data_IF_036988201664
#
_entry.id   IF_036988201664
#
_cell.length_a   1.000
_cell.length_b   1.000
_cell.length_c   1.000
_cell.angle_alpha   90.00
_cell.angle_beta   90.00
_cell.angle_gamma   90.00
#
_symmetry.space_group_name_H-M   'P 1'
#
loop_
_entity.id
_entity.type
_entity.pdbx_description
1 polymer ?
#
# COMPACT_ATOMS: atom_id res chain seq x y z
N UNK A 1 -17.08 33.39 34.53
CA UNK A 1 -15.79 32.43 34.29
C UNK A 1 -16.40 31.29 33.02
N UNK A 2 -16.77 30.87 31.89
CA UNK A 2 -17.06 30.13 30.92
C UNK A 2 -15.83 29.39 30.83
N UNK A 3 -16.53 28.14 31.65
CA UNK A 3 -15.30 26.84 30.67
C UNK A 3 -16.00 26.66 29.27
N UNK A 4 -15.33 26.44 28.46
CA UNK A 4 -15.72 26.04 27.28
C UNK A 4 -15.32 24.72 27.49
N UNK A 5 -16.38 24.20 27.36
CA UNK A 5 -16.90 22.38 27.25
C UNK A 5 -16.37 22.07 25.80
N UNK A 6 -15.50 22.01 25.08
CA UNK A 6 -14.56 21.49 23.95
C UNK A 6 -14.43 20.21 24.32
N UNK A 7 -15.83 19.45 23.72
CA UNK A 7 -15.61 17.83 23.62
C UNK A 7 -14.51 17.71 22.89
N UNK A 8 -13.25 17.54 22.68
CA UNK A 8 -12.13 17.65 21.83
C UNK A 8 -12.32 16.21 21.68
N UNK A 9 -12.65 15.50 19.96
CA UNK A 9 -12.27 14.37 20.01
C UNK A 9 -11.62 13.97 19.82
N UNK A 10 -10.61 12.95 20.34
CA UNK A 10 -9.53 12.82 19.92
C UNK A 10 -9.49 11.95 18.24
N UNK A 11 -8.65 12.90 17.52
CA UNK A 11 -8.44 12.78 16.33
C UNK A 11 -7.56 11.37 15.94
N UNK A 12 -7.02 10.46 16.41
CA UNK A 12 -5.98 9.74 16.45
C UNK A 12 -7.37 7.93 16.47
N UNK A 13 -6.99 7.21 15.66
CA UNK A 13 -7.92 6.60 15.52
C UNK A 13 -7.41 4.39 14.90
N UNK A 14 -6.94 3.95 15.90
CA UNK A 14 -6.54 2.38 15.49
C UNK A 14 -7.33 1.49 15.36
N UNK A 15 -8.70 1.31 15.56
CA UNK A 15 -9.87 0.43 15.42
C UNK A 15 -9.91 -0.65 14.03
N UNK A 16 -10.00 0.52 12.88
CA UNK A 16 -9.90 -0.04 11.56
C UNK A 16 -9.31 0.63 10.58
N UNK A 17 -9.53 0.53 9.23
CA UNK A 17 -9.51 1.78 7.93
C UNK A 17 -10.11 3.39 8.58
N UNK A 18 -9.21 4.02 8.32
CA UNK A 18 -9.54 5.13 8.24
C UNK A 18 -10.86 5.73 7.22
N UNK A 19 -11.94 6.32 7.62
CA UNK A 19 -13.19 6.88 6.72
C UNK A 19 -13.03 8.11 6.61
N UNK A 20 -12.50 8.97 7.66
CA UNK A 20 -12.48 10.49 7.23
C UNK A 20 -11.71 10.77 6.18
N UNK A 21 -11.40 10.83 4.82
CA UNK A 21 -10.16 11.42 4.33
C UNK A 21 -9.26 12.57 5.39
N UNK A 22 -10.32 13.65 5.98
CA UNK A 22 -9.58 14.55 6.68
C UNK A 22 -8.25 14.35 7.73
N UNK A 23 -8.63 12.69 8.08
CA UNK A 23 -7.71 12.30 9.04
C UNK A 23 -6.58 10.68 8.50
N UNK A 24 -6.67 10.98 7.41
CA UNK A 24 -5.94 10.53 6.33
C UNK A 24 -3.79 11.16 6.50
N UNK A 25 -3.77 10.39 7.01
CA UNK A 25 -2.47 11.01 6.51
C UNK A 25 -1.10 10.39 6.28
N UNK A 26 -0.42 11.64 5.48
CA UNK A 26 0.97 10.50 4.70
C UNK A 26 0.79 9.79 3.44
N UNK A 27 1.60 8.79 3.21
CA UNK A 27 1.41 8.04 1.93
C UNK A 27 1.13 8.96 0.65
N UNK A 28 1.99 9.76 0.21
CA UNK A 28 1.76 11.19 -0.73
C UNK A 28 2.45 10.38 -1.97
N UNK A 29 3.83 9.70 -1.97
CA UNK A 29 4.40 8.79 -2.75
C UNK A 29 3.59 7.39 -2.85
N UNK A 30 2.86 6.55 -2.27
CA UNK A 30 2.02 5.64 -2.92
C UNK A 30 0.90 6.25 -3.24
N UNK A 31 -0.02 7.52 -3.17
CA UNK A 31 -1.24 7.71 -3.32
C UNK A 31 -0.72 8.18 -5.25
N UNK A 32 0.14 8.73 -5.03
CA UNK A 32 1.09 9.56 -6.56
C UNK A 32 1.26 8.30 -7.10
N UNK A 33 2.06 6.86 -6.83
CA UNK A 33 2.41 5.69 -7.85
C UNK A 33 0.75 5.28 -7.97
N UNK A 34 -0.17 5.40 -7.95
CA UNK A 34 -1.55 4.57 -7.64
C UNK A 34 -2.27 5.64 -8.85
N UNK A 35 -2.40 6.93 -8.55
CA UNK A 35 -2.99 7.76 -9.44
C UNK A 35 -2.29 8.19 -11.02
N UNK A 36 -0.98 7.83 -10.80
CA UNK A 36 -0.60 7.94 -11.89
C UNK A 36 -0.63 6.57 -13.07
N UNK A 37 -0.53 5.42 -12.03
CA UNK A 37 -1.12 4.53 -13.20
C UNK A 37 -2.67 4.25 -13.46
N UNK A 38 -3.29 5.18 -12.67
CA UNK A 38 -4.71 5.89 -13.37
C UNK A 38 -4.85 6.47 -14.82
N UNK A 39 -3.75 7.65 -14.40
CA UNK A 39 -3.62 8.71 -15.62
C UNK A 39 -3.51 8.25 -16.34
N UNK A 40 -2.89 6.98 -16.30
CA UNK A 40 -1.39 6.47 -17.64
C UNK A 40 -2.60 6.40 -19.20
N UNK A 41 -1.77 6.47 -20.39
CA UNK A 41 -2.46 6.11 -21.38
C UNK A 41 -2.78 4.50 -21.28
N UNK A 42 -2.12 3.71 -20.94
CA UNK A 42 -2.95 2.45 -20.75
C UNK A 42 -3.03 2.23 -18.60
N UNK A 43 -4.40 2.00 -18.61
CA UNK A 43 -4.56 1.96 -17.43
C UNK A 43 -3.18 0.90 -16.40
N UNK A 44 -3.02 1.08 -15.54
CA UNK A 44 -2.32 -0.73 -15.20
C UNK A 44 -2.99 -0.84 -13.90
N UNK A 45 -3.38 -1.60 -13.61
CA UNK A 45 -2.95 -2.57 -12.41
C UNK A 45 -1.76 -2.49 -10.99
N UNK A 46 -2.37 -2.59 -9.98
CA UNK A 46 -1.61 -2.36 -8.64
C UNK A 46 -2.03 -3.27 -7.81
N UNK A 47 -0.98 -4.49 -7.35
CA UNK A 47 -0.87 -4.92 -5.79
C UNK A 47 -0.49 -3.85 -4.80
N UNK A 48 -1.00 -3.76 -3.75
CA UNK A 48 -1.20 -2.87 -2.57
C UNK A 48 -0.82 -3.87 -1.16
N UNK A 49 0.70 -4.53 -1.65
CA UNK A 49 1.18 -5.24 -0.71
C UNK A 49 1.99 -4.90 0.72
N UNK A 50 2.08 -5.76 1.97
CA UNK A 50 2.29 -5.43 2.91
C UNK A 50 1.68 -5.94 4.27
N UNK A 51 2.81 -5.90 5.77
CA UNK A 51 1.91 -6.44 6.68
C UNK A 51 0.46 -6.00 7.66
N UNK A 52 0.61 -6.87 8.24
CA UNK A 52 -1.18 -6.64 8.91
C UNK A 52 -1.23 -5.16 9.74
N UNK A 53 -1.68 -4.44 9.61
CA UNK A 53 -2.33 -2.82 10.29
C UNK A 53 -1.11 -2.51 9.59
N UNK A 54 -0.38 -1.87 8.68
CA UNK A 54 0.37 -1.31 7.99
C UNK A 54 -0.34 -0.07 7.39
N UNK A 55 -1.43 -0.17 6.72
CA UNK A 55 -2.54 1.10 6.68
C UNK A 55 -3.06 0.76 4.86
N UNK A 56 -2.77 -0.15 4.59
CA UNK A 56 -3.26 -1.20 3.20
C UNK A 56 -5.16 -0.34 2.59
N UNK A 57 -5.60 -1.10 3.74
CA UNK A 57 -7.25 -0.76 3.81
C UNK A 57 -7.42 0.81 3.79
N UNK A 58 -6.84 1.47 4.52
CA UNK A 58 -6.90 3.19 5.13
C UNK A 58 -6.44 3.81 3.33
N UNK A 59 -5.46 3.13 2.61
CA UNK A 59 -4.70 3.18 1.81
C UNK A 59 -5.65 3.33 0.35
N UNK A 60 -5.87 2.37 -0.17
CA UNK A 60 -6.95 1.89 -1.21
C UNK A 60 -8.41 2.78 -1.03
N UNK A 61 -8.95 2.75 0.42
CA UNK A 61 -10.01 3.19 0.36
C UNK A 61 -9.92 4.64 0.12
N UNK A 62 -8.67 5.54 0.71
CA UNK A 62 -8.86 7.57 0.32
C UNK A 62 -8.44 7.29 -0.75
N UNK A 63 -7.62 6.27 -1.50
CA UNK A 63 -8.30 6.42 -3.25
C UNK A 63 -9.47 6.32 -3.58
N UNK A 64 -10.09 5.28 -3.29
CA UNK A 64 -11.50 5.81 -3.13
C UNK A 64 -11.95 7.15 -3.54
N UNK A 65 -12.08 7.56 -1.77
CA UNK A 65 -12.67 8.15 -1.64
C UNK A 65 -12.20 10.01 -2.60
N UNK A 66 -10.58 9.85 -2.67
CA UNK A 66 -9.96 11.31 -3.09
C UNK A 66 -9.18 10.85 -4.66
N UNK A 67 -9.76 10.37 -5.43
CA UNK A 67 -9.41 10.00 -6.58
C UNK A 67 -9.08 11.23 -7.64
N UNK A 68 -10.57 11.78 -7.53
CA UNK A 68 -10.93 13.24 -8.06
C UNK A 68 -10.21 14.23 -8.05
N UNK A 69 -9.27 14.36 -6.78
CA UNK A 69 -8.63 15.43 -6.66
C UNK A 69 -6.79 15.45 -7.42
N UNK A 70 -6.77 13.96 -7.87
CA UNK A 70 -5.78 13.85 -8.30
C UNK A 70 -5.62 13.21 -9.76
N UNK A 71 -6.64 13.34 -10.52
CA UNK A 71 -6.63 13.02 -11.89
C UNK A 71 -7.11 14.07 -12.66
N UNK A 72 -7.02 14.31 -14.04
CA UNK A 72 -7.59 15.12 -14.89
C UNK A 72 -8.68 14.66 -15.51
N UNK A 73 -9.81 14.98 -15.52
CA UNK A 73 -11.19 14.80 -15.96
C UNK A 73 -11.42 13.21 -15.10
N UNK A 74 -12.12 13.96 -13.77
CA UNK A 74 -12.12 12.68 -12.81
C UNK A 74 -13.45 11.99 -13.03
N UNK A 75 -14.41 12.59 -14.12
CA UNK A 75 -15.48 11.89 -14.24
C UNK A 75 -14.93 10.37 -15.32
N UNK A 76 -14.32 10.81 -15.96
CA UNK A 76 -13.69 9.69 -17.02
C UNK A 76 -13.90 8.47 -16.07
N UNK A 77 -13.33 8.75 -14.72
CA UNK A 77 -13.26 7.17 -13.91
C UNK A 77 -14.50 6.46 -12.96
N UNK A 78 -14.55 5.49 -12.96
CA UNK A 78 -15.82 5.06 -12.56
C UNK A 78 -14.82 4.03 -11.67
N UNK A 79 -14.53 4.20 -10.01
CA UNK A 79 -14.41 4.08 -8.96
C UNK A 79 -14.82 2.80 -8.09
N UNK A 80 -14.82 2.20 -8.25
CA UNK A 80 -15.66 1.15 -6.96
C UNK A 80 -15.00 0.34 -5.88
N UNK A 81 -15.14 0.43 -4.68
CA UNK A 81 -14.74 -0.29 -3.45
C UNK A 81 -14.93 -1.03 -3.07
N UNK A 82 -14.33 -2.66 -3.16
CA UNK A 82 -15.29 -4.05 -2.07
C UNK A 82 -14.24 -4.12 -1.33
N UNK A 83 -14.79 -4.82 -0.15
CA UNK A 83 -14.01 -5.66 0.53
C UNK A 83 -14.60 -6.89 0.59
N UNK A 84 -13.65 -7.89 -0.17
CA UNK A 84 -13.22 -9.42 -0.28
C UNK A 84 -13.85 -10.46 0.68
N UNK A 85 -13.88 -9.71 1.91
CA UNK A 85 -14.31 -10.77 3.13
C UNK A 85 -15.81 -10.75 3.38
N UNK A 86 -16.48 -9.75 2.62
CA UNK A 86 -18.21 -9.70 2.46
C UNK A 86 -18.50 -11.29 2.10
N UNK A 87 -19.49 -11.47 3.11
CA UNK A 87 -20.10 -13.03 3.46
C UNK A 87 -20.59 -13.30 1.49
N UNK A 88 -21.14 -12.27 0.98
CA UNK A 88 -22.07 -12.47 -0.49
C UNK A 88 -21.03 -12.95 -1.36
N UNK A 89 -19.55 -12.43 -1.09
CA UNK A 89 -18.14 -12.29 -1.77
C UNK A 89 -17.63 -14.03 -2.00
N UNK A 90 -18.46 -15.17 -1.65
CA UNK A 90 -17.93 -16.56 -1.61
C UNK A 90 -18.21 -17.29 -2.89
N UNK A 91 -18.58 -16.88 -3.63
CA UNK A 91 -19.18 -17.80 -4.93
C UNK A 91 -19.02 -16.29 -6.01
N UNK A 92 -18.34 -16.46 -7.28
CA UNK A 92 -17.64 -16.21 -8.76
C UNK A 92 -19.19 -14.63 -8.93
N UNK A 93 -20.58 -15.60 -8.83
CA UNK A 93 -21.97 -15.43 -9.15
C UNK A 93 -21.95 -14.11 -8.23
N UNK A 94 -21.46 -14.35 -6.76
CA UNK A 94 -21.28 -13.26 -5.68
C UNK A 94 -20.69 -12.37 -5.98
N UNK A 95 -19.69 -12.49 -6.18
CA UNK A 95 -18.39 -11.44 -6.34
C UNK A 95 -19.03 -11.00 -7.59
N UNK A 96 -19.23 -10.65 -8.66
CA UNK A 96 -19.35 -9.93 -9.84
C UNK A 96 -20.94 -9.23 -9.74
N UNK A 97 -21.79 -10.09 -8.51
CA UNK A 97 -23.10 -8.76 -8.16
C UNK A 97 -22.32 -7.72 -7.72
N UNK A 98 -21.82 -8.08 -6.68
CA UNK A 98 -20.93 -7.30 -5.55
C UNK A 98 -20.24 -5.83 -6.51
N UNK A 99 -19.27 -6.30 -6.96
CA UNK A 99 -18.46 -5.82 -8.07
C UNK A 99 -19.39 -5.13 -8.74
N UNK A 100 -20.08 -5.34 -9.86
CA UNK A 100 -21.38 -4.65 -10.59
C UNK A 100 -21.99 -3.65 -9.71
N UNK A 101 -22.58 -3.93 -8.14
CA UNK A 101 -23.39 -3.24 -7.72
C UNK A 101 -22.37 -1.57 -7.25
N UNK A 102 -21.28 -2.02 -7.09
CA UNK A 102 -20.07 -0.69 -6.82
C UNK A 102 -19.84 -0.07 -8.28
N UNK A 103 -19.77 -0.59 -9.21
CA UNK A 103 -19.87 -0.07 -10.45
C UNK A 103 -21.19 0.73 -10.72
N UNK A 104 -22.59 0.40 -10.40
CA UNK A 104 -23.86 0.91 -10.69
C UNK A 104 -23.70 2.26 -10.13
N UNK A 105 -23.26 2.00 -8.52
CA UNK A 105 -23.34 2.96 -7.33
C UNK A 105 -22.85 3.93 -8.34
N UNK A 106 -21.50 4.21 -8.78
CA UNK A 106 -20.36 4.78 -9.13
C UNK A 106 -21.23 5.78 -10.46
N UNK A 107 -21.41 4.70 -11.44
CA UNK A 107 -22.91 5.25 -12.56
C UNK A 107 -23.68 5.80 -12.22
N UNK A 108 -24.47 5.85 -10.69
CA UNK A 108 -25.59 6.75 -10.17
C UNK A 108 -25.34 7.65 -10.16
N UNK A 109 -23.51 7.93 -9.61
CA UNK A 109 -23.25 9.28 -9.06
C UNK A 109 -22.99 10.21 -10.39
N UNK A 110 -22.67 9.91 -11.16
CA UNK A 110 -22.05 10.40 -12.87
C UNK A 110 -22.71 11.63 -12.97
N UNK A 111 -22.09 12.80 -13.59
CA UNK A 111 -22.97 13.86 -13.74
C UNK A 111 -24.13 13.66 -14.67
N UNK A 112 -23.29 12.95 -15.94
CA UNK A 112 -24.19 12.55 -17.27
C UNK A 112 -24.66 10.98 -16.79
N UNK A 113 -24.83 10.44 -16.47
CA UNK A 113 -25.78 9.06 -15.50
C UNK A 113 -26.77 8.77 -16.81
N UNK A 114 -27.86 9.84 -17.06
CA UNK A 114 -28.95 9.42 -17.63
C UNK A 114 -28.72 9.33 -19.24
N UNK A 115 -27.22 9.29 -19.56
CA UNK A 115 -27.17 9.64 -21.20
C UNK A 115 -25.62 7.69 -21.22
N UNK A 116 -25.66 7.62 -20.34
CA UNK A 116 -24.38 6.26 -19.98
C UNK A 116 -24.96 5.11 -20.35
N UNK A 117 -24.50 3.89 -20.66
CA UNK A 117 -24.67 2.61 -20.57
C UNK A 117 -25.49 2.33 -19.51
N UNK A 118 -26.59 1.67 -19.34
CA UNK A 118 -26.60 1.16 -18.05
C UNK A 118 -26.00 -0.48 -17.50
N UNK A 119 -25.91 0.06 -16.03
CA UNK A 119 -25.27 -1.40 -15.46
C UNK A 119 -26.87 -2.31 -15.25
N UNK A 120 -26.28 -3.91 -15.78
CA UNK A 120 -27.37 -4.73 -15.48
C UNK A 120 -27.80 -4.81 -13.87
N UNK A 121 -28.93 -5.23 -13.33
CA UNK A 121 -29.88 -5.11 -12.39
C UNK A 121 -28.98 -5.89 -11.54
N UNK A 122 -28.93 -7.50 -12.47
CA UNK A 122 -28.19 -9.10 -12.30
C UNK A 122 -26.78 -9.25 -12.79
N UNK A 123 -25.84 -8.97 -12.40
CA UNK A 123 -24.62 -9.91 -12.79
C UNK A 123 -23.79 -10.53 -12.30
N UNK A 124 -24.10 -11.71 -12.57
CA UNK A 124 -23.63 -13.19 -11.97
C UNK A 124 -22.53 -13.89 -12.98
N UNK A 125 -22.45 -13.50 -14.19
CA UNK A 125 -21.43 -14.37 -15.17
C UNK A 125 -20.31 -13.05 -16.09
N UNK A 126 -19.42 -14.18 -15.96
CA UNK A 126 -17.95 -12.93 -16.40
C UNK A 126 -18.59 -12.36 -17.66
N UNK A 127 -19.22 -13.24 -18.90
CA UNK A 127 -19.63 -12.33 -20.20
C UNK A 127 -20.60 -11.57 -19.78
N UNK A 128 -21.69 -11.39 -19.15
CA UNK A 128 -22.31 -9.80 -18.95
C UNK A 128 -21.59 -8.85 -18.33
N UNK A 129 -20.70 -9.46 -17.44
CA UNK A 129 -19.80 -8.26 -16.49
C UNK A 129 -18.84 -8.27 -17.77
N UNK A 130 -18.05 -8.56 -18.54
CA UNK A 130 -17.42 -8.26 -19.53
C UNK A 130 -17.91 -7.47 -20.53
N UNK A 131 -19.09 -7.63 -21.51
CA UNK A 131 -19.52 -6.60 -22.18
C UNK A 131 -20.37 -5.21 -21.57
N UNK A 132 -20.64 -5.43 -20.37
CA UNK A 132 -20.92 -4.50 -19.75
C UNK A 132 -19.76 -3.59 -19.35
N UNK A 133 -18.83 -3.91 -19.02
CA UNK A 133 -17.67 -3.00 -19.12
C UNK A 133 -17.13 -2.77 -20.32
N UNK A 134 -17.29 -3.59 -21.36
CA UNK A 134 -17.08 -2.48 -23.25
C UNK A 134 -18.06 -1.65 -22.95
N UNK A 135 -18.95 -1.66 -23.23
CA UNK A 135 -20.24 -0.63 -23.52
C UNK A 135 -19.67 0.68 -22.67
N UNK A 136 -19.28 0.74 -21.31
CA UNK A 136 -18.62 1.40 -20.90
C UNK A 136 -17.46 2.16 -21.59
N UNK A 137 -16.68 1.01 -21.24
CA UNK A 137 -15.54 1.72 -22.38
C UNK A 137 -15.44 2.51 -23.87
N UNK A 138 -16.43 1.92 -24.35
CA UNK A 138 -16.76 2.94 -25.70
C UNK A 138 -17.84 4.20 -25.44
N UNK A 139 -18.33 4.25 -24.33
CA UNK A 139 -18.99 5.67 -23.59
C UNK A 139 -17.14 6.73 -23.36
N UNK A 140 -16.25 5.84 -23.52
CA UNK A 140 -14.94 6.97 -22.61
C UNK A 140 -14.82 6.88 -21.30
N UNK A 141 -15.50 6.15 -20.86
CA UNK A 141 -15.35 5.59 -19.27
C UNK A 141 -14.39 4.67 -19.22
N UNK A 142 -13.53 4.61 -17.93
CA UNK A 142 -12.53 3.65 -16.84
C UNK A 142 -12.92 3.27 -15.69
N UNK A 143 -13.16 2.19 -15.82
CA UNK A 143 -13.23 1.10 -14.61
C UNK A 143 -12.46 1.07 -13.90
N UNK A 144 -11.82 1.52 -12.65
CA UNK A 144 -11.09 1.27 -11.58
C UNK A 144 -11.81 0.14 -10.43
N UNK A 145 -11.69 -0.34 -9.62
CA UNK A 145 -11.70 -1.20 -8.62
C UNK A 145 -10.72 -1.49 -7.86
N UNK A 146 -10.95 -1.21 -6.57
CA UNK A 146 -10.42 -1.25 -5.00
C UNK A 146 -11.02 -2.22 -4.44
N UNK A 147 -9.87 -3.58 -4.68
CA UNK A 147 -10.55 -4.83 -3.55
C UNK A 147 -9.24 -5.01 -2.85
N UNK A 148 -10.43 -5.36 -1.14
CA UNK A 148 -9.68 -5.20 -0.32
C UNK A 148 -9.51 -6.30 0.52
N UNK A 149 -8.77 -7.09 0.92
CA UNK A 149 -8.49 -8.14 1.46
C UNK A 149 -8.58 -9.52 0.87
N UNK A 150 -7.77 -9.46 -0.45
CA UNK A 150 -7.99 -10.25 -1.76
C UNK A 150 -7.55 -11.86 -1.07
N UNK A 151 -6.85 -12.15 0.11
CA UNK A 151 -6.74 -13.03 0.50
C UNK A 151 -8.15 -14.45 0.68
N UNK A 152 -9.18 -13.09 1.45
CA UNK A 152 -10.66 -14.19 0.96
C UNK A 152 -11.01 -15.32 0.19
N UNK A 153 -10.63 -14.33 -1.37
CA UNK A 153 -10.77 -15.64 -2.78
C UNK A 153 -9.76 -16.59 -2.54
N UNK A 154 -8.68 -16.73 -2.00
CA UNK A 154 -7.95 -17.79 -1.96
C UNK A 154 -8.86 -18.83 -0.96
N UNK A 155 -9.64 -18.44 -0.33
CA UNK A 155 -9.98 -19.81 0.78
C UNK A 155 -11.10 -20.41 -0.36
N UNK A 156 -11.82 -20.34 -0.96
CA UNK A 156 -12.78 -20.33 -1.98
C UNK A 156 -12.27 -20.53 -3.43
N UNK A 157 -10.74 -22.05 -3.27
CA UNK A 157 -10.50 -22.55 -4.95
C UNK A 157 -11.19 -23.29 -6.00
N UNK A 158 -11.92 -23.71 -5.76
CA UNK A 158 -13.11 -24.27 -6.41
C UNK A 158 -13.97 -23.28 -6.78
N UNK A 159 -14.18 -22.22 -6.48
CA UNK A 159 -15.31 -20.65 -7.26
C UNK A 159 -14.27 -19.85 -7.47
N UNK A 160 -12.95 -19.94 -7.37
CA UNK A 160 -11.81 -18.81 -7.74
C UNK A 160 -10.86 -19.65 -8.39
N UNK A 161 -11.25 -19.95 -9.32
CA UNK A 161 -9.99 -21.03 -10.20
C UNK A 161 -9.49 -19.92 -11.25
N UNK A 162 -8.44 -20.71 -11.72
CA UNK A 162 -7.60 -20.08 -12.78
C UNK A 162 -8.19 -19.67 -13.92
N UNK A 163 -9.60 -20.21 -14.40
CA UNK A 163 -10.52 -19.45 -15.09
C UNK A 163 -10.88 -18.18 -14.99
N UNK A 164 -11.42 -18.49 -13.71
CA UNK A 164 -11.96 -16.80 -13.15
C UNK A 164 -10.94 -15.75 -13.02
N UNK A 165 -9.79 -16.46 -12.98
CA UNK A 165 -8.50 -15.16 -12.64
C UNK A 165 -8.06 -14.83 -14.10
N UNK A 166 -8.04 -15.82 -15.14
CA UNK A 166 -7.45 -15.40 -16.53
C UNK A 166 -8.71 -14.98 -16.85
N UNK A 167 -10.09 -14.36 -16.81
CA UNK A 167 -11.02 -13.81 -17.00
C UNK A 167 -10.90 -12.34 -16.85
N UNK A 168 -10.49 -12.36 -15.78
CA UNK A 168 -10.25 -10.61 -14.85
C UNK A 168 -9.06 -10.40 -15.84
N UNK A 169 -7.86 -11.44 -15.84
CA UNK A 169 -6.91 -11.10 -16.72
C UNK A 169 -7.02 -10.12 -17.95
N UNK A 170 -7.63 -11.10 -18.75
CA UNK A 170 -8.24 -10.33 -20.21
C UNK A 170 -8.80 -9.16 -20.31
N UNK A 171 -9.97 -8.86 -19.03
CA UNK A 171 -10.45 -7.34 -19.04
C UNK A 171 -9.54 -6.76 -19.01
N UNK A 172 -8.60 -6.96 -18.06
CA UNK A 172 -7.19 -5.96 -17.75
C UNK A 172 -6.23 -5.45 -18.83
N UNK A 173 -6.03 -7.00 -19.87
CA UNK A 173 -5.36 -6.52 -21.07
C UNK A 173 -6.03 -5.75 -22.06
N UNK A 174 -6.87 -5.78 -22.10
CA UNK A 174 -8.30 -4.99 -23.02
C UNK A 174 -8.49 -3.62 -22.46
N UNK A 175 -7.86 -3.05 -21.31
CA UNK A 175 -7.73 -2.04 -20.77
C UNK A 175 -9.45 -1.27 -20.43
N UNK A 176 -10.88 -2.68 -20.54
CA UNK A 176 -12.12 -2.60 -19.75
C UNK A 176 -11.79 -2.49 -18.16
N UNK A 177 -10.77 -2.75 -17.50
CA UNK A 177 -10.68 -3.10 -15.87
C UNK A 177 -9.19 -2.49 -15.53
N UNK A 178 -8.96 -1.64 -14.46
CA UNK A 178 -7.92 -1.52 -13.54
C UNK A 178 -8.46 -2.38 -12.21
N UNK A 179 -7.22 -2.88 -11.63
CA UNK A 179 -7.15 -3.47 -9.93
C UNK A 179 -6.41 -2.76 -9.34
N UNK A 180 -6.87 -2.23 -8.32
CA UNK A 180 -5.97 -2.26 -6.83
C UNK A 180 -6.31 -2.73 -5.86
N UNK A 181 -5.00 -4.10 -5.92
CA UNK A 181 -5.66 -5.19 -4.95
C UNK A 181 -4.73 -5.00 -3.90
N UNK A 182 -5.54 -5.03 -2.24
CA UNK A 182 -4.80 -5.25 -1.15
C UNK A 182 -4.47 -6.37 -0.76
N UNK A 183 -3.51 -6.98 -0.46
CA UNK A 183 -2.60 -7.74 0.21
C UNK A 183 -1.52 -7.81 1.19
N UNK A 184 -1.64 -9.11 1.89
CA UNK A 184 -0.56 -8.85 3.37
C UNK A 184 0.92 -9.32 2.26
N UNK A 185 0.50 -10.59 1.05
CA UNK A 185 1.76 -10.71 0.54
C UNK A 185 1.58 -10.61 -0.90
N UNK A 186 2.27 -10.94 -1.98
CA UNK A 186 2.27 -10.60 -3.12
C UNK A 186 2.00 -11.57 -3.94
N UNK A 187 0.62 -10.91 -4.85
CA UNK A 187 0.15 -11.77 -6.04
C UNK A 187 0.91 -12.52 -6.06
N UNK A 188 2.45 -12.57 -6.71
CA UNK A 188 3.32 -13.78 -6.80
C UNK A 188 3.27 -14.82 -5.90
N UNK A 189 3.75 -14.18 -4.74
CA UNK A 189 3.65 -15.65 -3.73
C UNK A 189 2.81 -16.35 -3.20
N UNK A 190 1.16 -15.51 -3.82
CA UNK A 190 0.15 -16.91 -3.63
C UNK A 190 -0.26 -17.47 -5.03
N UNK A 191 0.12 -16.80 -6.05
CA UNK A 191 0.03 -17.87 -6.98
C UNK A 191 0.70 -19.30 -7.08
N UNK A 192 2.41 -18.78 -6.55
CA UNK A 192 3.27 -19.93 -5.89
C UNK A 192 2.78 -21.06 -5.11
N UNK A 193 2.49 -20.33 -4.18
CA UNK A 193 2.08 -20.85 -2.91
C UNK A 193 0.36 -21.75 -3.11
N UNK A 194 -0.15 -21.20 -3.98
CA UNK A 194 -1.76 -21.75 -4.61
C UNK A 194 -1.72 -22.66 -5.53
N UNK A 195 -0.50 -22.34 -6.41
CA UNK A 195 -0.42 -23.17 -7.99
C UNK A 195 -1.08 -22.94 -8.73
N UNK A 196 -1.38 -21.52 -9.00
CA UNK A 196 -2.14 -21.11 -10.33
C UNK A 196 -1.54 -21.15 -11.06
N UNK A 197 -1.88 -20.73 -12.16
CA UNK A 197 -0.99 -21.05 -13.47
C UNK A 197 -1.50 -19.23 -14.23
N UNK A 198 -2.48 -18.95 -14.21
CA UNK A 198 -3.08 -17.61 -14.53
C UNK A 198 -1.95 -16.33 -14.34
N UNK A 199 -1.72 -15.46 -15.26
CA UNK A 199 -1.24 -14.64 -15.25
C UNK A 199 -1.52 -13.37 -14.58
N UNK A 200 -2.43 -13.33 -13.95
CA UNK A 200 -3.07 -12.40 -13.37
C UNK A 200 -2.26 -11.83 -11.99
N UNK A 201 -1.83 -13.37 -11.32
CA UNK A 201 -0.72 -12.95 -9.89
C UNK A 201 0.17 -12.58 -10.65
N UNK A 202 0.77 -12.29 -11.81
CA UNK A 202 1.74 -11.24 -12.22
C UNK A 202 1.56 -10.01 -12.41
N UNK A 203 0.88 -9.51 -12.35
CA UNK A 203 0.75 -7.50 -12.37
C UNK A 203 2.08 -7.08 -12.66
N UNK A 204 3.43 -7.31 -12.73
CA UNK A 204 4.02 -6.30 -12.70
C UNK A 204 4.23 -5.31 -11.99
N UNK A 205 3.67 -4.47 -11.31
CA UNK A 205 3.22 -2.86 -10.54
C UNK A 205 2.66 -3.66 -9.25
N UNK A 206 3.93 -3.84 -7.90
CA UNK A 206 2.95 -4.15 -7.14
C UNK A 206 4.32 -2.57 -6.35
N UNK A 207 3.43 -1.99 -5.43
CA UNK A 207 3.34 -0.86 -4.70
C UNK A 207 3.43 -2.05 -2.86
N UNK A 208 5.08 -1.85 -2.27
CA UNK A 208 4.92 -2.58 -1.35
C UNK A 208 4.75 -1.38 0.18
N UNK A 209 3.82 -1.38 1.04
CA UNK A 209 3.88 -0.53 1.82
C UNK A 209 4.49 -0.72 3.48
N UNK A 210 5.57 -0.05 3.37
CA UNK A 210 6.35 0.07 4.72
C UNK A 210 6.19 0.96 6.02
N UNK A 211 6.66 0.90 7.05
CA UNK A 211 6.39 2.19 8.26
C UNK A 211 6.61 3.70 7.26
N UNK A 212 6.33 4.35 8.16
CA UNK A 212 5.77 5.88 7.26
C UNK A 212 7.13 6.03 7.48
N UNK A 213 7.84 7.14 6.54
CA UNK A 213 8.75 8.22 6.66
C UNK A 213 8.81 8.74 7.90
N UNK A 214 10.16 9.49 8.53
CA UNK A 214 10.09 10.55 9.33
C UNK A 214 8.70 11.57 9.32
N UNK A 215 8.99 12.35 8.20
CA UNK A 215 8.39 13.06 7.96
C UNK A 215 6.97 13.02 8.45
N UNK A 216 6.27 12.20 7.48
CA UNK A 216 4.86 11.40 7.61
C UNK A 216 4.60 10.79 9.20
N UNK A 217 5.26 10.17 10.04
CA UNK A 217 5.17 9.70 11.05
C UNK A 217 4.87 11.27 12.12
N UNK A 218 5.68 12.30 11.65
CA UNK A 218 5.74 13.49 12.34
C UNK A 218 4.52 14.28 12.26
N UNK A 219 4.18 14.42 11.00
CA UNK A 219 2.81 15.27 10.24
C UNK A 219 1.35 13.88 11.10
N UNK A 220 1.66 12.63 11.47
CA UNK A 220 0.49 12.16 11.86
C UNK A 220 0.33 12.28 13.66
N UNK A 221 1.30 12.83 14.48
CA UNK A 221 1.35 13.09 15.59
C UNK A 221 0.41 15.04 15.73
N UNK A 222 1.07 15.35 14.59
CA UNK A 222 0.08 16.66 14.62
C UNK A 222 -1.37 17.22 13.82
N UNK A 223 -1.84 16.01 14.14
CA UNK A 223 -3.55 15.80 13.84
C UNK A 223 -3.87 16.59 14.30
N UNK A 224 -4.73 17.65 13.84
CA UNK A 224 -5.58 18.60 14.80
C UNK A 224 -6.73 17.62 15.04
N UNK A 225 -7.05 18.68 16.70
CA UNK A 225 -8.28 17.93 17.19
C UNK A 225 -9.61 18.04 16.58
N UNK A 226 -9.89 18.95 15.67
CA UNK A 226 -10.87 19.34 14.63
C UNK A 226 -10.41 19.18 13.44
N UNK A 227 -11.66 18.38 12.36
CA UNK A 227 -11.15 18.27 11.01
C UNK A 227 -10.86 19.73 10.20
N UNK A 228 -11.35 20.85 10.47
CA UNK A 228 -11.64 22.19 10.35
C UNK A 228 -10.13 22.99 10.73
N UNK A 229 -9.14 22.37 10.85
CA UNK A 229 -7.85 22.86 10.70
C UNK A 229 -7.32 23.81 12.16
N UNK A 230 -7.49 23.13 13.17
CA UNK A 230 -7.18 23.98 14.18
C UNK A 230 -5.01 24.07 14.87
N UNK A 231 -5.05 23.79 16.19
CA UNK A 231 -3.64 23.54 16.32
C UNK A 231 -3.88 21.87 16.63
N UNK A 232 -2.46 21.48 16.65
CA UNK A 232 -2.22 19.84 16.94
C UNK A 232 -3.04 19.26 18.34
N UNK A 233 -3.09 18.09 18.60
CA UNK A 233 -4.18 17.78 19.23
C UNK A 233 -3.15 17.53 20.95
N UNK A 234 -2.17 17.03 20.40
CA UNK A 234 -0.95 16.65 20.63
C UNK A 234 0.19 17.85 20.89
N UNK A 235 0.42 18.58 22.30
CA UNK A 235 1.84 19.49 22.69
C UNK A 235 3.17 18.80 22.10
N UNK A 236 3.67 19.45 21.99
CA UNK A 236 5.55 19.26 21.67
C UNK A 236 5.93 17.81 22.59
N UNK A 237 6.11 17.89 23.70
CA UNK A 237 6.60 16.63 24.58
C UNK A 237 5.71 15.91 24.47
N UNK A 238 4.33 15.88 24.09
CA UNK A 238 3.16 14.30 23.98
C UNK A 238 3.47 14.23 22.49
N UNK A 239 3.65 14.38 21.41
CA UNK A 239 4.25 14.13 20.16
C UNK A 239 5.48 13.30 20.60
N UNK A 240 6.41 13.89 20.87
CA UNK A 240 7.52 13.32 21.38
C UNK A 240 7.25 11.69 21.87
N UNK A 241 6.45 11.82 23.11
CA UNK A 241 5.92 10.36 23.97
C UNK A 241 5.17 9.62 23.09
N UNK A 242 4.27 10.28 22.05
CA UNK A 242 3.91 9.00 21.34
C UNK A 242 4.59 8.54 19.93
N UNK A 243 5.79 9.19 19.22
CA UNK A 243 7.06 9.05 18.49
C UNK A 243 7.33 7.85 19.25
N UNK A 244 8.13 8.44 20.34
CA UNK A 244 8.73 6.69 21.21
C UNK A 244 8.33 6.07 21.42
N UNK A 245 6.83 5.78 22.00
CA UNK A 245 6.05 4.49 22.43
C UNK A 245 5.93 3.74 20.48
N UNK A 246 5.22 4.15 19.78
CA UNK A 246 4.90 3.78 18.61
C UNK A 246 5.70 3.94 17.07
N UNK A 247 6.98 4.18 17.42
CA UNK A 247 7.46 4.38 16.55
C UNK A 247 7.15 4.93 14.82
N UNK A 248 7.41 4.47 14.05
CA UNK A 248 6.86 5.04 12.81
C UNK A 248 5.86 3.96 12.00
N UNK A 249 5.61 3.22 12.85
CA UNK A 249 4.36 1.86 12.51
C UNK A 249 2.98 2.83 12.25
N UNK A 250 2.30 3.49 11.64
CA UNK A 250 0.98 4.05 11.28
C UNK A 250 0.09 3.44 12.62
N UNK A 251 -0.13 1.97 12.68
CA UNK A 251 -1.14 1.89 13.55
C UNK A 251 -0.50 1.68 14.99
N UNK A 252 0.58 1.44 15.39
CA UNK A 252 1.24 1.51 17.09
C UNK A 252 1.48 3.36 16.99
N UNK A 253 1.92 4.03 16.18
CA UNK A 253 1.81 5.29 16.47
C UNK A 253 0.58 6.19 16.21
N UNK A 254 -0.47 5.73 15.94
CA UNK A 254 -2.08 6.00 16.13
C UNK A 254 -2.19 5.46 17.61
N UNK A 255 -1.79 4.64 18.16
CA UNK A 255 -1.98 4.06 19.42
C UNK A 255 -1.66 4.67 20.47
N UNK A 256 -0.53 4.95 20.10
CA UNK A 256 0.37 5.86 21.28
C UNK A 256 -0.18 7.20 21.08
N UNK A 257 -0.47 7.91 20.12
CA UNK A 257 -1.53 9.13 20.19
C UNK A 257 -2.57 9.01 21.17
N UNK A 258 -2.94 8.23 20.25
CA UNK A 258 -4.39 7.96 21.12
C UNK A 258 -5.06 7.79 22.54
N UNK A 259 -3.63 7.46 22.96
CA UNK A 259 -3.54 7.31 24.79
C UNK A 259 -2.86 8.37 24.99
N UNK A 260 -1.86 9.12 24.45
CA UNK A 260 -1.47 10.07 24.96
C UNK A 260 -2.77 11.15 25.21
N UNK A 261 -3.61 11.62 23.87
CA UNK A 261 -4.59 12.48 23.90
C UNK A 261 -5.34 12.02 25.15
N UNK A 262 -6.08 10.58 25.19
CA UNK A 262 -6.85 10.16 26.21
C UNK A 262 -6.16 10.39 27.78
N UNK A 263 -5.26 10.51 27.86
CA UNK A 263 -4.27 11.08 29.30
C UNK A 263 -4.22 12.61 29.55
N UNK A 264 -4.10 13.43 28.53
CA UNK A 264 -4.91 14.56 28.38
C UNK A 264 -5.92 15.30 29.02
N UNK A 265 -6.98 14.30 28.44
CA UNK A 265 -8.10 14.75 29.00
C UNK A 265 -8.90 14.14 30.07
N UNK A 266 -8.36 12.97 30.47
CA UNK A 266 -8.48 12.46 31.83
C UNK A 266 -7.48 12.88 32.96
N UNK A 267 -6.55 13.81 32.75
CA UNK A 267 -5.53 14.15 33.89
C UNK A 267 -4.71 12.96 33.93
N UNK A 268 -4.40 12.02 33.33
CA UNK A 268 -3.67 11.01 33.86
C UNK A 268 -2.31 11.30 33.38
N UNK A 269 -1.21 10.94 34.11
CA UNK A 269 0.23 10.34 33.79
C UNK A 269 0.92 9.57 32.78
N UNK A 270 2.05 9.63 31.97
CA UNK A 270 2.68 9.16 31.37
C UNK A 270 2.85 7.52 31.66
N UNK A 271 2.70 7.14 33.13
CA UNK A 271 3.01 5.95 33.08
C UNK A 271 1.59 5.17 32.52
N UNK A 272 0.76 5.96 32.97
CA UNK A 272 -0.78 4.80 32.25
C UNK A 272 -0.79 5.48 30.88
N UNK A 273 -0.23 5.93 30.01
CA UNK A 273 -0.17 6.16 28.59
C UNK A 273 0.77 4.62 28.49
N UNK A 274 1.69 4.90 29.17
CA UNK A 274 2.76 3.22 28.82
C UNK A 274 1.87 2.24 28.90
N UNK A 275 1.30 2.19 30.52
CA UNK A 275 0.41 0.95 30.94
C UNK A 275 -0.35 0.07 29.75
N UNK A 276 -1.41 1.16 28.66
CA UNK A 276 -2.31 1.38 27.86
C UNK A 276 -1.94 1.16 26.55
N UNK A 277 -0.54 1.72 26.25
CA UNK A 277 -0.10 1.30 24.99
C UNK A 277 0.43 -0.24 25.16
N UNK A 278 1.48 -0.64 26.13
CA UNK A 278 1.81 -2.14 26.15
C UNK A 278 0.46 -2.81 26.72
N UNK A 279 -0.19 -2.80 26.91
CA UNK A 279 -1.61 -3.77 27.18
C UNK A 279 -1.90 -3.88 25.56
N UNK A 280 -2.41 -3.10 24.82
CA UNK A 280 -3.23 -3.03 23.51
C UNK A 280 -2.01 -3.65 22.31
N UNK A 281 -0.69 -3.04 22.84
CA UNK A 281 -0.04 -3.28 21.49
C UNK A 281 0.65 -4.90 21.46
N UNK A 282 0.25 -5.52 22.97
CA UNK A 282 0.82 -7.36 23.69
C UNK A 282 0.42 -7.71 22.31
N UNK A 283 -0.92 -8.23 21.65
CA UNK A 283 -1.23 -8.84 20.62
C UNK A 283 -0.44 -9.17 19.39
N UNK A 284 0.00 -7.73 19.34
CA UNK A 284 0.54 -7.79 17.65
C UNK A 284 2.13 -7.34 18.17
N UNK A 285 3.12 -7.55 19.00
CA UNK A 285 4.71 -7.52 18.99
C UNK A 285 5.49 -7.79 18.33
N UNK A 286 4.41 -9.07 17.46
CA UNK A 286 5.03 -10.19 16.52
C UNK A 286 5.25 -8.85 15.17
N UNK A 287 4.35 -8.20 15.00
CA UNK A 287 4.55 -7.23 13.86
C UNK A 287 5.92 -6.60 13.96
N UNK A 288 5.83 -5.76 15.06
CA UNK A 288 7.13 -4.75 14.95
C UNK A 288 8.24 -5.94 14.84
N UNK A 289 8.51 -7.07 14.86
CA UNK A 289 9.71 -8.06 15.19
C UNK A 289 10.15 -8.66 13.76
N UNK A 290 8.60 -8.72 12.77
CA UNK A 290 9.00 -9.35 11.57
C UNK A 290 9.56 -8.58 10.45
N UNK A 291 9.43 -7.04 10.51
CA UNK A 291 9.28 -6.31 9.53
C UNK A 291 11.40 -6.42 9.37
N UNK A 292 11.97 -5.99 10.27
CA UNK A 292 13.12 -6.15 9.75
C UNK A 292 13.86 -7.93 8.94
N UNK A 293 13.27 -8.43 9.50
CA UNK A 293 13.80 -9.76 8.96
C UNK A 293 12.74 -10.11 7.24
N UNK A 294 11.91 -9.44 7.05
CA UNK A 294 11.36 -9.56 5.63
C UNK A 294 11.68 -8.54 4.96
N UNK A 295 12.42 -7.93 5.18
CA UNK A 295 12.73 -6.66 4.55
C UNK A 295 14.43 -7.31 4.42
N UNK A 296 15.03 -7.85 5.11
CA UNK A 296 16.26 -8.39 4.75
C UNK A 296 16.29 -9.77 3.80
N UNK A 297 15.06 -10.83 3.71
CA UNK A 297 15.11 -11.42 2.84
C UNK A 297 14.35 -10.87 1.26
N UNK A 298 13.80 -10.02 1.70
CA UNK A 298 13.12 -9.63 -0.07
C UNK A 298 14.04 -8.66 -0.81
N UNK A 299 15.44 -7.75 -0.16
CA UNK A 299 16.12 -7.09 -0.75
C UNK A 299 17.29 -8.15 -1.15
N UNK A 300 17.20 -9.37 -0.60
CA UNK A 300 18.03 -10.75 -1.41
C UNK A 300 17.60 -11.51 -1.97
N UNK A 301 15.73 -11.17 -2.60
CA UNK A 301 15.39 -11.25 -4.07
C UNK A 301 14.86 -10.97 -5.26
N UNK A 302 16.42 -9.80 -5.08
CA UNK A 302 15.82 -8.51 -6.25
C UNK A 302 17.25 -9.00 -7.02
N UNK A 303 16.84 -10.19 -7.61
CA UNK A 303 17.78 -9.77 -9.25
C UNK A 303 16.59 -10.36 -10.25
N UNK A 304 15.93 -9.15 -11.37
CA UNK A 304 15.32 -9.10 -12.60
C UNK A 304 14.74 -7.75 -13.15
N UNK A 305 14.88 -7.08 -12.10
CA UNK A 305 14.10 -5.63 -12.34
C UNK A 305 14.75 -4.28 -12.52
N UNK A 306 15.76 -4.49 -11.93
CA UNK A 306 17.18 -3.66 -12.12
C UNK A 306 17.69 -3.45 -13.80
N UNK A 307 17.47 -4.38 -14.22
CA UNK A 307 17.98 -4.45 -15.65
C UNK A 307 16.92 -4.01 -16.62
N UNK A 308 16.21 -3.50 -16.01
CA UNK A 308 14.66 -2.76 -17.19
C UNK A 308 14.75 -1.22 -16.63
N UNK A 309 15.32 -0.45 -15.94
CA UNK A 309 15.18 0.24 -15.69
C UNK A 309 16.52 1.15 -16.38
N UNK A 310 17.57 1.17 -16.64
CA UNK A 310 18.61 1.19 -17.10
C UNK A 310 18.28 1.62 -18.86
N UNK A 311 17.32 1.43 -19.44
CA UNK A 311 16.79 2.09 -20.78
C UNK A 311 16.20 2.77 -20.44
N UNK A 312 15.77 4.14 -19.62
CA UNK A 312 15.60 4.51 -19.66
C UNK A 312 16.01 6.19 -19.03
N UNK A 313 16.94 6.18 -18.26
CA UNK A 313 17.94 7.11 -17.88
C UNK A 313 18.91 6.91 -18.56
N UNK A 314 19.17 8.38 -19.77
CA UNK A 314 20.22 8.18 -20.79
C UNK A 314 21.89 7.84 -19.78
N UNK A 315 22.17 7.16 -18.75
CA UNK A 315 23.49 6.45 -18.59
C UNK A 315 24.42 5.67 -19.61
N UNK A 316 25.43 6.41 -19.52
CA UNK A 316 26.42 5.87 -20.63
C UNK A 316 26.97 4.67 -20.02
N UNK A 317 27.71 3.73 -21.14
CA UNK A 317 28.48 2.26 -20.38
C UNK A 317 29.32 2.76 -19.19
N UNK A 318 29.88 3.58 -19.32
CA UNK A 318 30.47 3.96 -18.02
C UNK A 318 29.54 4.11 -16.70
N UNK A 319 29.14 4.78 -16.82
CA UNK A 319 27.87 4.97 -15.29
C UNK A 319 27.17 3.47 -14.91
N UNK A 320 27.10 2.52 -15.75
CA UNK A 320 26.49 1.48 -15.34
C UNK A 320 27.97 0.53 -14.66
N UNK A 321 29.30 0.82 -15.20
CA UNK A 321 30.23 -0.21 -14.78
C UNK A 321 30.58 0.71 -13.96
N UNK A 322 30.79 1.33 -13.68
CA UNK A 322 30.97 2.49 -11.97
C UNK A 322 29.89 2.15 -11.03
N UNK A 323 29.08 1.88 -11.27
CA UNK A 323 27.67 1.63 -10.40
C UNK A 323 27.92 -0.03 -9.70
N UNK A 324 28.09 -0.59 -10.83
CA UNK A 324 28.43 -2.53 -10.67
C UNK A 324 30.12 -2.28 -9.78
N UNK A 325 30.94 -1.95 -10.33
CA UNK A 325 32.15 -1.62 -9.06
C UNK A 325 31.69 -1.06 -7.99
N UNK A 326 30.69 0.08 -7.80
CA UNK A 326 30.30 0.64 -6.27
C UNK A 326 29.39 -0.45 -5.82
N UNK A 327 28.98 -1.40 -5.82
CA UNK A 327 28.76 -2.35 -5.44
C UNK A 327 28.94 -3.10 -4.56
N UNK A 328 30.26 -3.77 -5.98
CA UNK A 328 31.04 -4.96 -5.50
C UNK A 328 31.96 -4.41 -4.60
N UNK A 329 32.46 -3.52 -4.06
CA UNK A 329 32.73 -2.66 -2.71
C UNK A 329 32.52 -2.21 -2.00
N UNK A 330 30.99 -2.17 -2.09
CA UNK A 330 30.03 -1.81 -0.86
C UNK A 330 29.59 -3.58 -0.16
N UNK A 331 29.42 -4.52 -1.24
CA UNK A 331 29.68 -6.13 -0.65
C UNK A 331 30.70 -6.48 0.04
N UNK A 332 32.16 -6.25 -0.60
CA UNK A 332 33.12 -6.37 0.24
C UNK A 332 33.68 -5.58 1.46
N UNK A 333 32.86 -4.61 1.78
CA UNK A 333 33.23 -4.04 2.99
C UNK A 333 31.55 -4.91 4.32
N UNK A 334 31.02 -4.96 3.21
CA UNK A 334 30.07 -5.90 4.58
C UNK A 334 30.34 -7.42 4.92
N UNK A 335 31.09 -7.77 4.02
CA UNK A 335 31.16 -9.33 3.83
C UNK A 335 32.28 -8.63 5.25
N UNK A 336 33.48 -7.81 4.58
CA UNK A 336 34.41 -7.79 6.42
C UNK A 336 33.72 -7.10 7.55
N UNK A 337 33.05 -6.25 7.71
CA UNK A 337 32.34 -6.10 8.97
C UNK A 337 31.19 -7.02 9.43
N UNK A 338 30.55 -8.17 8.60
CA UNK A 338 30.27 -8.94 9.00
C UNK A 338 31.04 -10.58 9.78
N UNK A 339 32.47 -10.47 9.32
CA UNK A 339 33.60 -11.23 9.87
C UNK A 339 33.80 -12.13 8.94
N UNK A 340 33.32 -12.37 7.65
CA UNK A 340 32.87 -13.82 6.88
C UNK A 340 34.27 -13.61 5.96
N UNK A 341 34.69 -12.21 5.56
CA UNK A 341 36.07 -11.91 4.85
C UNK A 341 37.15 -11.78 5.97
N UNK A 342 38.38 -12.51 5.41
CA UNK A 342 39.38 -12.79 6.59
C UNK A 342 40.15 -10.97 6.36
N UNK A 343 40.66 -10.45 7.37
CA UNK A 343 40.93 -9.07 7.57
C UNK A 343 42.32 -9.10 6.46
N UNK A 344 43.22 -10.22 6.24
CA UNK A 344 44.30 -10.05 5.54
C UNK A 344 43.87 -9.89 3.75
N UNK A 345 42.67 -10.61 3.81
CA UNK A 345 41.99 -10.59 2.46
C UNK A 345 41.37 -9.30 1.71
N UNK A 346 40.71 -8.76 2.96
CA UNK A 346 40.36 -7.60 2.72
C UNK A 346 41.36 -6.24 2.22
N UNK A 347 42.48 -6.62 2.75
CA UNK A 347 44.01 -5.99 2.95
C UNK A 347 44.38 -5.70 1.42
N UNK A 348 44.47 -7.08 1.33
CA UNK A 348 45.21 -6.80 0.10
C UNK A 348 44.57 -6.57 -1.64
N UNK A 349 42.88 -6.31 -1.36
CA UNK A 349 42.24 -6.17 -2.01
C UNK A 349 41.72 -4.55 -2.09
N UNK A 350 42.07 -4.21 -0.86
CA UNK A 350 42.25 -2.65 -0.64
C UNK A 350 43.22 -1.79 -1.71
N UNK A 351 44.34 -2.77 -1.40
CA UNK A 351 45.81 -2.19 -1.91
C UNK A 351 45.94 -1.94 -3.33
N UNK A 352 44.82 -3.38 -3.62
CA UNK A 352 44.69 -3.41 -5.34
C UNK A 352 43.80 -2.33 -6.02
N UNK A 353 43.07 -1.75 -5.19
CA UNK A 353 42.29 -0.85 -5.28
C UNK A 353 42.84 0.67 -5.21
N UNK A 354 43.62 0.98 -4.34
CA UNK A 354 44.14 2.50 -4.35
C UNK A 354 45.58 2.50 -5.55
N UNK A 355 45.88 1.22 -6.00
CA UNK A 355 46.59 1.21 -6.43
C UNK A 355 48.12 1.34 -5.98
N UNK A 356 48.22 0.63 -4.56
CA UNK A 356 49.38 1.26 -3.94
C UNK A 356 50.06 -0.44 -3.96
N UNK A 357 49.84 -1.64 -4.96
CA UNK A 357 50.42 -2.40 -4.77
C UNK A 357 51.35 -2.31 -5.85
N UNK A 358 52.66 -2.27 -5.73
CA UNK A 358 53.84 -1.99 -6.16
C UNK A 358 54.56 -3.45 -5.36
N UNK A 359 55.00 -4.11 -6.71
CA UNK A 359 55.25 -5.40 -6.67
C UNK A 359 56.82 -5.85 -5.94
N UNK A 360 57.06 -7.16 -5.67
CA UNK A 360 57.89 -7.81 -5.72
C UNK A 360 57.54 -9.72 -5.95
N UNK A 361 58.48 -10.25 -6.36
CA UNK A 361 58.90 -11.21 -6.06
C UNK A 361 59.35 -11.85 -5.01
#
# INVERSE_FOLDING_TARGET
>A
MVIPSTSTTNPFYFGGKIINPARFVGRKAELRFITQRMAGTQMTSVAVVGGRRIGKSSLIYHVYQTYYQRLDNPQRFLVGQVSLQDARVRTVAGFLQKVGSAIAQALSQHPDAATLPAWPVTCTELVTFSKSLQALAEADLRTVLCLDEFEALLEAPDEFDDRFYDGLRALMDDQLLMLIIASAKSLIYYGSRFRFVSRFFNLGNTLYLEEFPEDEARELVMLPADVTGGPPALGVRDQELALSLGGRHPFFLQMAAYYVCEAQATGRGEDWVRAQFRRQAGPYRGLRRRLGQWMARQVWQAPAWLGRTAGWLGATWDDVRNWIVGILILLLVILFLTGVLPMHEFLTWLLQVLGLGGGSQ
#
